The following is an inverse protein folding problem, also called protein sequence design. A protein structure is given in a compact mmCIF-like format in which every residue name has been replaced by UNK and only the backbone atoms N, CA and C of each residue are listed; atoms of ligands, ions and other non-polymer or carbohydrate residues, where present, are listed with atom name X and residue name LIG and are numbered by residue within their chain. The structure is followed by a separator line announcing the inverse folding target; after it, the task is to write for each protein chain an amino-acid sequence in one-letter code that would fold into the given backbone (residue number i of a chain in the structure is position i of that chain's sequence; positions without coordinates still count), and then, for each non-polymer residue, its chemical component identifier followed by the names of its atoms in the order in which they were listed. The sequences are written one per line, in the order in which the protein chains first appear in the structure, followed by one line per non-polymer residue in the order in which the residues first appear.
data_IF_393796631785
#
_entry.id   IF_393796631785
#
_cell.length_a   1.000
_cell.length_b   1.000
_cell.length_c   1.000
_cell.angle_alpha   90.00
_cell.angle_beta   90.00
_cell.angle_gamma   90.00
#
_symmetry.space_group_name_H-M   'P 1'
#
loop_
_entity.id
_entity.type
_entity.pdbx_description
1 polymer ?
#
# COMPACT_ATOMS: atom_id res chain seq x y z
N UNK A 1 6.62 14.99 -20.90
CA UNK A 1 5.85 15.03 -19.92
C UNK A 1 4.55 13.90 -20.35
N UNK A 2 4.00 13.54 -21.37
CA UNK A 2 3.39 12.93 -21.93
C UNK A 2 3.35 11.28 -21.10
N UNK A 3 4.89 10.86 -21.48
CA UNK A 3 4.82 9.23 -20.65
C UNK A 3 5.11 9.18 -19.65
N UNK A 4 5.43 10.46 -18.97
CA UNK A 4 5.57 10.56 -17.33
C UNK A 4 4.69 10.65 -16.33
N UNK A 5 3.69 10.91 -17.37
CA UNK A 5 2.06 11.16 -16.86
C UNK A 5 1.41 9.43 -17.15
N UNK A 6 1.60 8.97 -17.72
CA UNK A 6 0.99 7.58 -18.16
C UNK A 6 1.84 6.50 -17.46
N UNK A 7 3.25 6.58 -17.28
CA UNK A 7 3.42 5.82 -15.86
C UNK A 7 2.83 5.73 -14.93
N UNK A 8 2.62 7.26 -14.41
CA UNK A 8 1.97 7.18 -12.71
C UNK A 8 0.59 6.73 -13.00
N UNK A 9 -0.45 7.27 -14.19
CA UNK A 9 -1.60 6.67 -14.35
C UNK A 9 -1.72 5.48 -14.16
N UNK A 10 -0.64 4.35 -15.10
CA UNK A 10 -0.41 2.79 -14.97
C UNK A 10 -0.03 2.60 -13.33
N UNK A 11 0.45 2.98 -12.64
CA UNK A 11 1.03 2.60 -11.38
C UNK A 11 -0.06 2.62 -10.70
N UNK A 12 -0.69 3.94 -10.52
CA UNK A 12 -2.27 4.49 -9.76
C UNK A 12 -3.60 3.18 -10.04
N UNK A 13 -3.30 3.10 -11.42
CA UNK A 13 -4.47 1.80 -11.45
C UNK A 13 -3.77 0.70 -11.12
N UNK A 14 -2.80 -0.20 -11.58
CA UNK A 14 -2.87 -1.06 -10.83
C UNK A 14 -2.31 -1.16 -9.23
N UNK A 15 -2.26 0.26 -8.53
CA UNK A 15 -2.17 0.01 -6.91
C UNK A 15 -3.50 -0.14 -6.68
N UNK A 16 -4.77 0.13 -7.46
CA UNK A 16 -6.35 0.01 -7.70
C UNK A 16 -6.67 -1.10 -7.71
N UNK A 17 -5.61 -2.11 -8.57
CA UNK A 17 -6.52 -3.09 -9.38
C UNK A 17 -5.80 -4.36 -8.31
N UNK A 18 -5.24 -4.29 -8.23
CA UNK A 18 -3.78 -5.49 -7.28
C UNK A 18 -4.00 -5.80 -5.95
N UNK A 19 -4.35 -4.17 -5.21
CA UNK A 19 -4.78 -4.41 -3.58
C UNK A 19 -5.47 -4.09 -3.37
N UNK A 20 -6.13 -5.39 -2.16
CA UNK A 20 -7.55 -4.96 -1.45
C UNK A 20 -7.41 -3.93 -0.52
N UNK A 21 -8.96 -3.18 -0.36
CA UNK A 21 -8.69 -2.28 0.52
C UNK A 21 -7.95 -2.12 2.02
N UNK A 22 -7.93 -3.56 2.80
CA UNK A 22 -6.86 -3.30 3.63
C UNK A 22 -5.44 -3.15 3.36
N UNK A 23 -4.98 -3.78 2.32
CA UNK A 23 -3.48 -4.00 2.08
C UNK A 23 -3.55 -2.02 1.61
N UNK A 24 -4.31 -1.97 0.33
CA UNK A 24 -4.18 -0.42 0.37
C UNK A 24 -4.06 0.52 1.43
N UNK A 25 -4.93 0.29 2.26
CA UNK A 25 -5.12 1.20 3.43
C UNK A 25 -3.56 1.26 4.39
N UNK A 26 -2.99 -0.51 4.94
CA UNK A 26 -1.87 0.04 5.20
C UNK A 26 -0.53 0.50 4.71
N UNK A 27 -0.84 0.00 3.27
CA UNK A 27 0.55 0.93 2.51
C UNK A 27 0.25 2.60 2.59
N UNK A 28 -0.84 2.85 2.44
CA UNK A 28 -1.18 4.93 3.03
C UNK A 28 -0.83 4.67 3.75
N UNK A 29 -1.09 4.29 4.99
CA UNK A 29 -1.31 4.84 6.33
C UNK A 29 0.35 4.65 6.63
N UNK A 30 0.75 3.60 6.33
CA UNK A 30 2.30 3.48 6.67
C UNK A 30 3.53 3.91 6.32
N UNK A 31 3.50 4.33 5.00
CA UNK A 31 4.11 5.16 4.07
C UNK A 31 3.62 6.57 4.03
N UNK A 32 3.06 6.83 4.19
CA UNK A 32 2.25 8.13 4.41
C UNK A 32 1.52 8.56 2.48
N UNK A 33 1.23 7.84 1.93
CA UNK A 33 1.04 7.96 0.55
C UNK A 33 -0.37 8.65 0.75
N UNK A 34 -0.66 9.62 -0.22
CA UNK A 34 -2.10 10.40 -0.82
C UNK A 34 -2.14 11.29 0.28
N UNK A 35 -1.20 11.83 1.05
CA UNK A 35 -1.21 12.93 1.78
C UNK A 35 -1.96 12.51 3.59
N UNK A 36 -1.50 10.77 3.48
CA UNK A 36 -1.48 10.42 5.16
C UNK A 36 -0.18 10.78 5.67
N UNK A 37 -0.09 11.36 7.00
CA UNK A 37 1.01 10.90 7.82
C UNK A 37 1.38 9.61 7.92
N UNK A 38 2.64 8.95 7.98
CA UNK A 38 2.99 7.91 8.32
C UNK A 38 2.79 7.33 9.46
N UNK A 39 2.07 6.31 9.43
CA UNK A 39 1.82 5.24 11.29
C UNK A 39 2.53 4.33 11.33
N UNK A 40 3.04 4.15 12.41
CA UNK A 40 3.49 2.54 12.96
C UNK A 40 2.60 1.55 12.69
N UNK A 41 2.90 0.07 12.06
CA UNK A 41 2.57 -1.13 12.00
C UNK A 41 1.28 -1.37 13.35
N UNK A 42 2.24 -0.85 14.37
CA UNK A 42 1.62 -0.95 15.94
C UNK A 42 0.11 -0.02 15.67
N UNK A 43 0.17 1.17 15.47
CA UNK A 43 -0.89 2.17 15.45
C UNK A 43 -1.92 1.68 14.49
N UNK A 44 -1.21 1.34 13.32
CA UNK A 44 -2.18 0.65 12.16
C UNK A 44 -3.02 -0.25 12.60
N UNK A 45 -2.55 -1.79 13.49
CA UNK A 45 -2.90 -2.56 14.10
C UNK A 45 -4.12 -2.33 15.07
N UNK A 46 -3.59 -1.38 16.05
CA UNK A 46 -4.48 -1.01 17.09
C UNK A 46 -6.05 -0.18 16.55
N UNK A 47 -5.80 0.45 15.01
CA UNK A 47 -7.08 1.03 14.45
C UNK A 47 -7.83 0.29 13.59
N UNK A 48 -7.18 -1.22 13.44
CA UNK A 48 -8.21 -2.30 12.22
C UNK A 48 -7.94 -3.34 13.21
N UNK A 49 -8.02 -3.33 14.55
CA UNK A 49 -7.90 -4.49 15.39
C UNK A 49 -7.41 -5.62 14.66
N UNK A 50 -6.04 -5.36 14.11
CA UNK A 50 -5.16 -6.38 13.88
C UNK A 50 -3.84 -6.42 14.85
N UNK A 51 -3.12 -7.32 15.05
CA UNK A 51 -1.77 -7.32 15.68
C UNK A 51 -0.44 -6.60 14.90
N UNK A 52 0.36 -5.91 15.40
CA UNK A 52 1.55 -5.48 14.33
C UNK A 52 1.86 -6.31 13.86
N UNK A 53 2.21 -7.77 13.89
CA UNK A 53 2.22 -9.23 13.16
C UNK A 53 1.46 -9.11 11.60
N UNK A 54 0.52 -8.94 12.18
CA UNK A 54 -0.86 -9.04 11.21
C UNK A 54 -0.54 -8.26 10.28
N UNK A 55 -0.08 -7.32 10.85
CA UNK A 55 -0.54 -5.42 9.60
C UNK A 55 1.05 -6.37 8.95
N UNK A 56 2.19 -6.20 9.75
CA UNK A 56 3.72 -6.58 8.98
C UNK A 56 3.56 -7.51 7.51
N UNK A 57 2.73 -8.49 8.17
CA UNK A 57 2.18 -9.64 7.24
C UNK A 57 1.46 -9.20 5.67
N UNK A 58 0.59 -8.43 6.09
CA UNK A 58 -0.36 -8.02 5.01
C UNK A 58 0.37 -7.17 3.92
N UNK A 59 1.29 -5.96 4.81
CA UNK A 59 1.95 -4.94 3.83
C UNK A 59 3.16 -6.29 3.18
N UNK A 60 3.89 -7.26 3.66
CA UNK A 60 5.17 -7.96 3.07
C UNK A 60 4.10 -8.63 1.66
N UNK A 61 3.06 -9.02 2.04
CA UNK A 61 2.21 -9.50 0.88
C UNK A 61 1.54 -8.48 -0.20
N UNK A 62 1.27 -7.58 0.44
CA UNK A 62 1.14 -6.56 -0.74
C UNK A 62 2.07 -6.00 -1.65
N UNK A 63 3.34 -5.45 -0.77
CA UNK A 63 4.74 -5.75 -1.47
C UNK A 63 5.02 -6.58 -2.24
N UNK A 64 4.99 -7.74 -2.17
CA UNK A 64 5.33 -8.58 -3.06
C UNK A 64 4.34 -8.96 -4.36
N UNK A 65 2.94 -8.41 -4.22
CA UNK A 65 2.16 -8.32 -5.54
C UNK A 65 2.57 -7.13 -6.28
N UNK A 66 2.57 -6.04 -5.81
CA UNK A 66 3.30 -4.87 -6.44
C UNK A 66 4.47 -5.06 -7.36
N UNK A 67 5.34 -5.75 -6.33
CA UNK A 67 6.83 -6.22 -6.93
C UNK A 67 6.38 -7.05 -8.54
N UNK A 68 5.51 -7.97 -8.88
CA UNK A 68 5.25 -8.44 -9.80
C UNK A 68 4.87 -7.94 -11.54
N UNK A 69 4.70 -6.36 -10.85
CA UNK A 69 4.65 -5.40 -11.57
C UNK A 69 5.96 -4.88 -12.67
N UNK A 70 7.11 -5.60 -12.32
CA UNK A 70 8.53 -4.98 -12.61
C UNK A 70 9.20 -5.82 -13.21
N UNK A 71 8.30 -7.07 -12.62
CA UNK A 71 8.88 -8.20 -13.67
C UNK A 71 8.49 -8.89 -14.90
#
# INVERSE_FOLDING_TARGET
EAFRKEALEMLEAHFEDMLDEREKYILMNHYGLRGHSPKTMADIGKEISLSRERVRQIEVAALLRLRTLFD
#
